data_IF_369797783892
#
_entry.id   IF_369797783892
#
_cell.length_a   1.000
_cell.length_b   1.000
_cell.length_c   1.000
_cell.angle_alpha   90.00
_cell.angle_beta   90.00
_cell.angle_gamma   90.00
#
_symmetry.space_group_name_H-M   'P 1'
#
loop_
_entity.id
_entity.type
_entity.pdbx_description
1 polymer ?
#
# COMPACT_ATOMS: atom_id res chain seq x y z
N UNK A 1 -45.32 61.61 4.07
CA UNK A 1 -45.27 60.36 3.45
C UNK A 1 -44.23 59.74 4.21
N UNK A 2 -44.64 58.90 4.48
CA UNK A 2 -43.33 57.75 5.30
C UNK A 2 -42.80 56.45 4.31
N UNK A 3 -41.31 56.35 4.28
CA UNK A 3 -40.86 55.92 3.56
C UNK A 3 -40.46 54.25 4.14
N UNK A 4 -41.14 53.48 3.70
CA UNK A 4 -41.39 52.10 4.12
C UNK A 4 -39.80 51.71 3.72
N UNK A 5 -38.98 51.33 4.66
CA UNK A 5 -37.54 50.54 4.24
C UNK A 5 -37.42 49.66 4.73
N UNK A 6 -37.75 48.56 3.36
CA UNK A 6 -37.54 46.79 3.68
C UNK A 6 -36.45 46.91 3.63
N UNK A 7 -35.49 46.23 4.59
CA UNK A 7 -34.30 45.85 5.24
C UNK A 7 -34.17 44.07 4.50
N UNK A 8 -34.14 43.79 3.74
CA UNK A 8 -33.93 42.14 2.84
C UNK A 8 -32.54 41.36 3.86
N UNK A 9 -33.34 40.84 4.52
CA UNK A 9 -32.44 39.92 5.81
C UNK A 9 -31.61 38.95 4.53
N UNK A 10 -30.42 38.96 4.40
CA UNK A 10 -29.93 37.53 3.53
C UNK A 10 -29.54 36.47 4.59
N UNK A 11 -30.80 35.59 4.38
CA UNK A 11 -29.94 34.29 5.59
C UNK A 11 -28.90 33.85 4.87
N UNK A 12 -27.58 33.93 5.09
CA UNK A 12 -26.95 32.78 4.55
C UNK A 12 -26.54 30.96 5.53
N UNK A 13 -27.35 30.47 4.85
CA UNK A 13 -27.67 28.82 5.28
C UNK A 13 -25.97 28.49 4.40
N UNK A 14 -25.07 28.62 6.05
CA UNK A 14 -23.89 27.52 5.58
C UNK A 14 -24.42 26.16 5.95
N UNK A 15 -24.10 25.54 4.85
CA UNK A 15 -24.31 24.65 4.84
C UNK A 15 -22.70 23.49 5.41
N UNK A 16 -23.56 23.31 6.72
CA UNK A 16 -22.08 22.11 7.22
C UNK A 16 -21.86 21.34 6.43
N UNK A 17 -20.87 20.83 5.81
CA UNK A 17 -20.23 19.89 5.10
C UNK A 17 -20.24 18.92 6.42
N UNK A 18 -20.47 18.06 7.09
CA UNK A 18 -20.41 16.61 8.17
C UNK A 18 -19.25 16.24 7.59
N UNK A 19 -17.69 16.69 8.37
CA UNK A 19 -17.27 15.66 7.44
C UNK A 19 -17.17 14.32 8.17
N UNK A 20 -17.34 13.08 7.25
CA UNK A 20 -17.20 11.47 7.71
C UNK A 20 -15.91 11.31 8.01
N UNK A 21 -15.91 10.51 8.95
CA UNK A 21 -14.71 9.69 9.50
C UNK A 21 -14.89 8.66 8.79
N UNK A 22 -13.81 8.03 7.97
CA UNK A 22 -13.82 6.90 7.18
C UNK A 22 -13.22 5.87 7.98
N UNK A 23 -14.51 4.31 7.97
CA UNK A 23 -14.07 3.41 8.81
C UNK A 23 -13.28 2.08 7.23
N UNK A 24 -12.71 1.15 7.33
CA UNK A 24 -12.20 0.15 6.24
C UNK A 24 -11.17 0.81 5.32
N UNK A 25 -10.33 2.23 5.36
CA UNK A 25 -9.03 2.42 5.20
C UNK A 25 -8.05 1.66 5.01
N UNK A 26 -8.03 1.14 3.15
CA UNK A 26 -7.16 0.45 3.04
C UNK A 26 -5.75 0.42 2.22
N UNK A 27 -5.13 -0.68 2.37
CA UNK A 27 -3.39 -0.17 1.51
C UNK A 27 -2.43 1.04 1.96
N UNK A 28 -2.77 1.51 2.78
CA UNK A 28 -1.70 2.79 3.43
C UNK A 28 -0.47 2.81 3.13
N UNK A 29 0.20 3.53 2.75
CA UNK A 29 1.58 4.04 2.57
C UNK A 29 1.81 5.43 2.99
N UNK A 30 2.67 5.46 3.76
CA UNK A 30 3.14 7.11 4.14
C UNK A 30 4.15 7.14 3.33
N UNK A 31 4.35 8.71 2.58
CA UNK A 31 5.24 8.80 2.20
C UNK A 31 6.47 9.02 2.21
N UNK A 32 7.56 9.17 1.67
CA UNK A 32 9.33 8.75 1.75
C UNK A 32 9.75 9.72 3.27
N UNK A 33 9.32 11.14 3.16
CA UNK A 33 9.64 12.03 3.87
C UNK A 33 8.77 11.55 5.26
N UNK A 34 8.02 11.21 5.42
CA UNK A 34 6.86 11.11 6.13
C UNK A 34 6.14 11.91 6.16
N UNK A 35 5.51 12.68 5.72
CA UNK A 35 4.60 14.20 5.87
C UNK A 35 3.54 13.72 5.66
N UNK A 36 3.13 12.61 4.66
CA UNK A 36 1.57 12.39 3.97
C UNK A 36 1.18 10.74 3.91
N UNK A 37 -0.03 10.54 4.36
CA UNK A 37 -0.41 9.28 3.99
C UNK A 37 -1.61 8.95 2.99
N UNK A 38 -0.99 8.01 1.60
CA UNK A 38 -1.95 7.84 0.84
C UNK A 38 -2.96 6.35 1.06
N UNK A 39 -3.72 6.09 0.87
CA UNK A 39 -4.85 5.16 1.34
C UNK A 39 -5.93 4.49 0.07
N UNK A 40 -6.95 3.67 0.43
CA UNK A 40 -7.78 3.71 -0.42
C UNK A 40 -8.91 3.13 0.60
N UNK A 41 -10.35 4.20 -0.06
CA UNK A 41 -11.19 4.37 0.36
C UNK A 41 -12.12 3.94 -0.42
N UNK A 42 -13.38 3.28 -0.53
CA UNK A 42 -13.93 2.73 -1.78
C UNK A 42 -14.01 2.55 -2.95
N UNK A 43 -12.96 2.58 -2.98
CA UNK A 43 -12.46 2.48 -4.70
C UNK A 43 -12.19 3.59 -5.23
N UNK A 44 -11.45 4.33 -4.41
CA UNK A 44 -10.58 5.46 -4.45
C UNK A 44 -8.98 5.31 -3.94
N UNK A 45 -8.36 6.74 -4.49
CA UNK A 45 -7.17 6.59 -3.91
C UNK A 45 -7.13 8.16 -3.18
N UNK A 46 -6.83 8.38 -1.54
CA UNK A 46 -6.50 9.51 -0.97
C UNK A 46 -5.77 9.68 -0.70
N UNK A 47 -5.41 11.07 -0.01
CA UNK A 47 -4.00 11.46 0.35
C UNK A 47 -4.80 12.39 1.85
N UNK A 48 -3.70 12.44 2.65
CA UNK A 48 -4.04 13.05 4.44
C UNK A 48 -2.69 12.81 4.91
N UNK A 49 -2.39 14.23 5.29
CA UNK A 49 -1.33 14.81 6.15
C UNK A 49 -1.05 13.43 7.44
N UNK A 50 0.10 12.99 7.50
CA UNK A 50 0.59 11.80 8.04
C UNK A 50 -0.17 12.68 10.09
N UNK A 51 -0.42 13.78 10.65
CA UNK A 51 -0.63 14.22 11.64
C UNK A 51 -2.26 14.32 11.40
N UNK A 52 -2.99 13.78 10.33
CA UNK A 52 -4.53 13.92 10.50
C UNK A 52 -4.68 15.20 9.79
N UNK A 53 -6.16 15.14 9.45
CA UNK A 53 -6.89 16.79 8.99
C UNK A 53 -7.76 15.78 7.28
N UNK A 54 -8.02 16.85 6.86
CA UNK A 54 -8.58 16.52 5.58
C UNK A 54 -8.00 15.88 4.91
N UNK A 55 -8.95 15.28 4.04
CA UNK A 55 -8.35 14.00 3.12
C UNK A 55 -8.88 14.59 1.85
N UNK A 56 -7.58 14.62 0.80
CA UNK A 56 -7.45 14.71 -0.68
C UNK A 56 -8.01 13.50 -1.32
N UNK A 57 -8.90 13.31 -2.43
CA UNK A 57 -9.76 12.17 -3.54
C UNK A 57 -8.21 12.82 -4.06
N UNK A 58 -8.24 11.56 -4.90
CA UNK A 58 -6.57 11.80 -5.96
C UNK A 58 -7.34 11.25 -7.28
N UNK A 59 -8.29 10.28 -7.06
CA UNK A 59 -9.30 9.51 -8.16
C UNK A 59 -10.42 9.70 -7.94
N UNK A 60 -10.89 9.51 -9.12
CA UNK A 60 -12.77 10.15 -9.33
C UNK A 60 -13.44 9.45 -10.70
N UNK A 61 -12.71 8.01 -11.10
CA UNK A 61 -13.11 7.34 -12.40
C UNK A 61 -13.75 6.40 -11.13
N UNK A 62 -14.96 5.90 -12.68
CA UNK A 62 -15.74 4.96 -12.40
C UNK A 62 -15.22 3.48 -12.23
N UNK A 63 -14.15 2.89 -11.70
CA UNK A 63 -13.20 2.23 -11.29
C UNK A 63 -12.86 1.71 -10.19
N UNK A 64 -12.10 0.98 -9.59
CA UNK A 64 -11.73 0.15 -8.36
C UNK A 64 -9.64 0.45 -8.64
N UNK A 65 -9.37 1.63 -7.75
CA UNK A 65 -8.14 1.58 -7.18
C UNK A 65 -7.51 1.10 -5.90
N UNK A 66 -6.27 0.18 -6.73
CA UNK A 66 -5.60 -0.36 -5.16
C UNK A 66 -4.12 -0.03 -5.11
N UNK A 67 -3.66 -0.52 -3.81
CA UNK A 67 -2.44 -0.87 -3.80
C UNK A 67 -1.53 0.18 -4.27
N UNK A 68 -2.04 1.62 -3.70
CA UNK A 68 -0.83 2.74 -3.99
C UNK A 68 0.58 2.61 -3.75
N UNK A 69 1.24 2.83 -4.29
CA UNK A 69 2.92 3.22 -4.19
C UNK A 69 3.74 4.65 -4.33
N UNK A 70 4.22 4.81 -3.17
CA UNK A 70 5.16 5.93 -3.69
C UNK A 70 6.66 6.11 -4.24
N UNK A 71 6.80 7.31 -5.19
CA UNK A 71 7.95 7.19 -6.05
C UNK A 71 9.02 7.42 -4.79
N UNK A 72 10.44 6.95 -5.20
CA UNK A 72 11.34 7.22 -3.73
C UNK A 72 11.68 8.71 -3.59
N UNK A 73 11.39 9.74 -4.71
CA UNK A 73 11.27 11.16 -4.32
C UNK A 73 10.07 11.71 -3.99
N UNK A 74 8.94 11.07 -3.54
CA UNK A 74 7.59 11.46 -3.24
C UNK A 74 6.40 12.51 -4.20
N UNK A 75 7.35 12.13 -5.17
CA UNK A 75 6.32 13.19 -6.68
C UNK A 75 5.28 12.33 -7.48
N UNK A 76 5.58 10.89 -7.15
CA UNK A 76 4.54 9.95 -7.75
C UNK A 76 3.91 8.94 -6.88
N UNK A 77 2.64 8.49 -7.44
CA UNK A 77 2.52 7.27 -7.06
C UNK A 77 1.86 6.11 -8.53
N UNK A 78 2.32 4.84 -8.08
CA UNK A 78 2.22 3.82 -8.94
C UNK A 78 0.72 3.40 -8.22
N UNK A 79 0.01 2.53 -8.93
CA UNK A 79 -1.08 2.15 -8.18
C UNK A 79 -2.00 1.15 -9.06
N UNK A 80 -2.58 0.28 -8.84
CA UNK A 80 -3.32 -0.90 -9.67
C UNK A 80 -4.86 0.39 -9.74
N UNK A 81 -5.37 -0.47 -11.24
CA UNK A 81 -7.28 0.13 -11.61
C UNK A 81 -7.29 -1.10 -12.23
N UNK A 82 -8.66 -0.85 -11.76
CA UNK A 82 -9.52 -1.99 -13.12
C UNK A 82 -10.34 -1.67 -14.10
N UNK A 83 -9.96 0.01 -14.41
CA UNK A 83 -10.78 0.82 -15.33
C UNK A 83 -11.02 0.17 -17.01
N UNK A 84 -9.70 -0.52 -16.85
CA UNK A 84 -9.89 -1.61 -18.43
C UNK A 84 -10.04 -2.99 -18.48
N UNK A 85 -11.18 -2.93 -17.88
CA UNK A 85 -11.66 -4.82 -17.12
C UNK A 85 -10.48 -5.46 -16.63
N UNK A 86 -9.22 -5.24 -16.27
CA UNK A 86 -8.88 -6.24 -15.06
C UNK A 86 -7.50 -5.01 -14.46
N UNK A 87 -6.89 -4.96 -13.33
CA UNK A 87 -6.23 -4.67 -12.52
C UNK A 87 -4.73 -4.53 -13.67
N UNK A 88 -4.40 -2.92 -13.94
CA UNK A 88 -3.14 -2.51 -14.81
C UNK A 88 -2.37 -1.46 -13.98
N UNK A 89 -1.56 -1.34 -14.20
CA UNK A 89 -0.52 -0.20 -13.58
C UNK A 89 -0.96 1.05 -14.13
N UNK A 90 -1.40 1.99 -13.36
CA UNK A 90 -1.10 3.38 -14.06
C UNK A 90 -0.15 4.68 -13.03
N UNK A 91 0.34 5.46 -13.38
CA UNK A 91 1.16 5.99 -12.26
C UNK A 91 0.19 7.62 -12.28
N UNK A 92 0.35 8.65 -11.16
CA UNK A 92 0.13 9.89 -11.48
C UNK A 92 0.92 11.14 -10.40
N UNK A 93 1.05 11.76 -10.36
CA UNK A 93 1.72 13.21 -9.85
C UNK A 93 1.47 12.72 -8.80
N UNK A 94 1.67 12.72 -7.26
CA UNK A 94 1.27 12.43 -5.87
C UNK A 94 0.50 13.94 -5.19
N UNK A 95 0.02 14.81 -5.80
CA UNK A 95 -0.82 16.06 -5.60
C UNK A 95 -2.00 15.42 -6.88
N UNK A 96 -2.28 14.08 -7.68
CA UNK A 96 -3.24 13.78 -8.44
C UNK A 96 -3.04 14.48 -9.48
N UNK A 97 -4.17 14.23 -10.79
CA UNK A 97 -4.09 14.36 -11.65
C UNK A 97 -3.86 13.68 -12.67
N UNK A 98 -3.64 13.69 -14.18
CA UNK A 98 -3.85 12.41 -15.03
C UNK A 98 -3.26 11.53 -14.82
N UNK A 99 -3.44 9.79 -14.58
CA UNK A 99 -3.06 9.13 -13.97
C UNK A 99 -2.81 8.77 -15.61
N UNK A 100 -1.46 7.77 -15.81
CA UNK A 100 -0.90 7.29 -17.15
C UNK A 100 -1.14 5.83 -16.90
N UNK A 101 -1.41 5.02 -17.41
CA UNK A 101 -1.05 2.97 -18.08
C UNK A 101 0.08 3.20 -17.92
N UNK A 102 0.77 2.27 -17.64
CA UNK A 102 1.72 1.77 -18.06
C UNK A 102 1.59 0.31 -18.54
N UNK A 103 1.34 -0.40 -18.04
CA UNK A 103 0.76 -2.16 -18.91
C UNK A 103 -0.55 -2.09 -19.14
N UNK A 104 -0.37 -3.50 -20.29
CA UNK A 104 -1.56 -3.80 -20.57
C UNK A 104 -1.97 -5.01 -20.88
N UNK A 105 -1.64 -5.67 -20.12
CA UNK A 105 -2.17 -7.43 -20.07
C UNK A 105 -3.01 -7.88 -19.21
N UNK A 106 -3.60 -8.70 -19.95
CA UNK A 106 -4.63 -9.47 -19.58
C UNK A 106 -5.26 -9.89 -18.12
N UNK A 107 -3.42 -10.49 -17.22
CA UNK A 107 -3.40 -10.56 -15.83
C UNK A 107 -3.96 -9.59 -15.24
N UNK A 108 -4.60 -9.43 -13.98
CA UNK A 108 -4.32 -8.38 -13.29
C UNK A 108 -2.40 -8.37 -12.49
N UNK A 109 -1.95 -7.16 -12.73
CA UNK A 109 -1.11 -6.39 -12.31
C UNK A 109 -0.99 -5.54 -10.72
N UNK A 110 -0.29 -5.87 -9.88
CA UNK A 110 -0.54 -5.32 -8.79
C UNK A 110 0.83 -5.10 -8.05
N UNK A 111 1.22 -3.33 -8.04
CA UNK A 111 2.32 -2.64 -8.23
C UNK A 111 2.68 -3.15 -6.68
N UNK A 112 3.67 -3.05 -6.21
CA UNK A 112 4.36 -3.48 -5.01
C UNK A 112 5.69 -2.23 -4.50
N UNK A 113 6.51 -2.22 -5.49
CA UNK A 113 7.77 -0.89 -4.85
C UNK A 113 8.14 -0.26 -5.99
N UNK A 114 8.85 0.65 -6.44
CA UNK A 114 9.52 1.65 -7.09
C UNK A 114 10.93 1.09 -6.72
N UNK A 115 11.99 1.02 -8.01
CA UNK A 115 13.38 1.09 -7.54
C UNK A 115 13.48 2.50 -6.92
N UNK A 116 14.85 1.91 -6.13
CA UNK A 116 15.35 3.08 -5.62
C UNK A 116 15.92 4.12 -6.40
N UNK A 117 16.56 4.02 -7.87
CA UNK A 117 16.27 5.52 -8.87
C UNK A 117 15.31 5.90 -9.47
N UNK A 118 14.16 5.27 -9.17
CA UNK A 118 12.64 5.62 -9.20
C UNK A 118 12.48 5.45 -10.70
N UNK A 119 13.36 4.53 -11.35
CA UNK A 119 12.92 4.48 -13.16
C UNK A 119 11.83 3.35 -13.35
N UNK A 120 11.72 2.63 -12.11
CA UNK A 120 10.75 1.50 -12.81
C UNK A 120 10.27 1.41 -11.60
N UNK A 121 9.14 0.59 -11.63
CA UNK A 121 7.96 0.02 -10.80
C UNK A 121 7.57 -1.01 -11.03
N UNK A 122 8.32 -2.03 -9.80
CA UNK A 122 7.96 -3.75 -9.38
C UNK A 122 6.43 -3.84 -9.64
N UNK A 123 6.31 -5.22 -9.97
CA UNK A 123 4.68 -5.81 -9.80
C UNK A 123 4.59 -7.04 -9.53
N UNK A 124 3.42 -7.42 -8.94
CA UNK A 124 3.32 -9.02 -9.34
C UNK A 124 2.32 -9.49 -10.22
N UNK A 125 2.04 -10.46 -10.84
CA UNK A 125 1.35 -10.80 -11.66
C UNK A 125 1.45 -12.73 -11.91
N UNK A 126 0.28 -12.72 -12.65
CA UNK A 126 0.10 -14.26 -13.13
C UNK A 126 0.09 -13.99 -14.47
N UNK A 127 1.10 -13.57 -15.33
CA UNK A 127 1.51 -13.73 -16.91
C UNK A 127 1.54 -15.24 -17.19
N UNK A 128 1.03 -15.67 -17.73
CA UNK A 128 1.39 -17.26 -18.05
C UNK A 128 2.33 -17.22 -19.06
N UNK A 129 3.33 -17.88 -18.66
CA UNK A 129 4.42 -18.91 -19.70
C UNK A 129 3.55 -19.46 -20.80
N UNK A 130 4.83 -19.65 -22.37
CA UNK A 130 3.56 -20.01 -23.14
C UNK A 130 3.53 -21.65 -23.25
N UNK A 131 2.36 -21.89 -23.40
CA UNK A 131 1.37 -22.91 -23.04
C UNK A 131 2.33 -24.19 -22.76
N UNK A 132 3.51 -24.33 -23.34
CA UNK A 132 4.71 -25.49 -23.44
C UNK A 132 5.34 -25.28 -22.02
N UNK A 133 4.98 -24.37 -21.41
CA UNK A 133 5.55 -24.22 -20.20
C UNK A 133 4.59 -23.97 -18.66
N UNK A 134 3.39 -23.88 -19.14
CA UNK A 134 2.37 -23.90 -18.44
C UNK A 134 2.13 -25.32 -17.94
N UNK A 135 3.36 -25.49 -16.67
CA UNK A 135 2.33 -26.81 -15.70
C UNK A 135 1.67 -26.56 -14.85
N UNK A 136 1.50 -25.45 -14.23
CA UNK A 136 0.46 -25.41 -13.09
C UNK A 136 -0.89 -24.12 -13.45
N UNK A 137 -1.37 -24.34 -12.63
CA UNK A 137 -3.12 -23.25 -12.95
C UNK A 137 -2.66 -22.42 -12.48
N UNK A 138 -2.73 -21.21 -13.34
CA UNK A 138 -2.33 -19.91 -12.89
C UNK A 138 -3.55 -19.57 -12.50
N UNK A 139 -2.74 -17.96 -11.29
CA UNK A 139 -3.64 -17.07 -10.60
C UNK A 139 -3.71 -17.59 -9.10
N UNK A 140 -2.87 -18.87 -8.73
CA UNK A 140 -2.62 -18.70 -7.84
C UNK A 140 -0.72 -18.44 -7.39
N UNK A 141 0.04 -18.64 -7.88
CA UNK A 141 0.98 -17.96 -8.25
C UNK A 141 1.60 -16.97 -8.87
N UNK A 142 2.16 -15.79 -8.21
CA UNK A 142 2.33 -14.10 -8.99
C UNK A 142 3.82 -14.68 -9.16
N UNK A 143 4.31 -14.13 -10.59
CA UNK A 143 6.01 -13.75 -10.62
C UNK A 143 5.63 -12.00 -10.42
N UNK A 144 7.08 -11.53 -10.01
CA UNK A 144 7.67 -10.62 -10.12
C UNK A 144 7.92 -10.02 -11.71
N UNK A 145 7.69 -9.04 -11.78
CA UNK A 145 7.43 -7.97 -12.76
C UNK A 145 8.48 -6.59 -12.48
N UNK A 146 9.01 -5.83 -13.67
CA UNK A 146 9.23 -4.39 -13.80
C UNK A 146 8.65 -3.44 -15.10
N UNK A 147 8.19 -2.33 -14.73
CA UNK A 147 7.85 -1.99 -15.88
C UNK A 147 8.53 -0.30 -16.13
N UNK A 148 9.19 0.32 -16.89
CA UNK A 148 9.86 1.33 -16.67
C UNK A 148 8.88 2.38 -16.57
N UNK A 149 8.79 3.34 -15.28
CA UNK A 149 7.90 5.09 -15.49
C UNK A 149 7.24 5.45 -16.80
N UNK A 150 8.41 5.78 -17.25
CA UNK A 150 7.96 6.12 -18.60
C UNK A 150 7.26 5.52 -19.75
N UNK A 151 6.99 4.21 -18.78
CA UNK A 151 6.10 3.09 -20.02
C UNK A 151 7.22 2.18 -21.03
N UNK A 152 6.70 1.07 -21.43
CA UNK A 152 7.32 0.71 -22.68
C UNK A 152 7.48 -1.03 -22.33
N UNK A 153 8.13 -2.08 -22.70
CA UNK A 153 8.52 -3.13 -22.52
C UNK A 153 8.29 -3.61 -21.07
N UNK A 154 7.73 -4.50 -20.40
CA UNK A 154 7.31 -5.20 -19.14
C UNK A 154 9.00 -6.57 -18.84
N UNK A 155 9.27 -5.93 -17.83
CA UNK A 155 10.76 -7.76 -17.92
C UNK A 155 10.19 -8.42 -16.89
N UNK A 156 10.61 -9.50 -17.05
CA UNK A 156 10.51 -10.57 -15.47
C UNK A 156 11.75 -10.09 -15.03
N UNK A 157 11.55 -10.51 -13.54
CA UNK A 157 12.72 -9.70 -12.41
C UNK A 157 13.08 -11.25 -11.37
N UNK A 158 11.75 -11.68 -11.36
CA UNK A 158 11.53 -13.22 -10.56
C UNK A 158 10.69 -14.08 -11.18
N UNK A 159 11.00 -15.47 -11.62
CA UNK A 159 9.92 -16.15 -12.11
C UNK A 159 8.99 -16.97 -10.59
N UNK A 160 9.37 -16.64 -9.31
CA UNK A 160 9.46 -16.97 -8.13
C UNK A 160 7.96 -16.05 -7.68
N UNK A 161 7.47 -16.38 -6.51
CA UNK A 161 6.11 -15.85 -6.33
C UNK A 161 7.02 -14.63 -5.12
N UNK A 162 6.80 -13.66 -5.43
CA UNK A 162 6.94 -12.10 -4.70
C UNK A 162 6.15 -11.42 -5.11
N UNK A 163 5.96 -11.06 -3.70
CA UNK A 163 5.05 -9.59 -3.08
C UNK A 163 5.19 -8.58 -2.53
N UNK A 164 4.83 -7.72 -2.08
CA UNK A 164 5.41 -6.81 -1.28
C UNK A 164 7.00 -6.15 -1.24
N UNK A 165 7.71 -6.43 -1.95
CA UNK A 165 9.03 -5.70 -2.38
C UNK A 165 9.21 -4.72 -1.32
N UNK A 166 10.30 -5.02 -0.73
CA UNK A 166 10.80 -3.38 -0.42
C UNK A 166 12.74 -3.34 -0.43
N UNK A 167 13.06 -2.63 -0.67
CA UNK A 167 14.75 -2.23 -1.28
C UNK A 167 15.23 -1.73 -0.09
N UNK A 168 16.76 -2.16 -0.05
CA UNK A 168 17.39 -1.47 0.70
C UNK A 168 17.76 -0.24 -0.02
N UNK A 169 18.53 0.49 0.55
CA UNK A 169 19.04 2.12 0.02
C UNK A 169 20.12 1.79 -1.00
N UNK A 170 20.43 0.50 -0.92
CA UNK A 170 21.89 0.50 -2.12
C UNK A 170 20.66 -0.27 -3.55
N UNK A 171 20.15 -1.17 -3.48
CA UNK A 171 19.21 -1.24 -4.28
C UNK A 171 19.85 -2.64 -4.43
N UNK A 172 20.60 -3.27 -3.66
CA UNK A 172 21.36 -4.39 -4.01
C UNK A 172 20.66 -5.27 -3.70
N UNK A 173 20.12 -5.40 -2.28
CA UNK A 173 18.61 -5.98 -2.09
C UNK A 173 17.69 -5.87 -1.63
N UNK A 174 16.53 -6.57 -1.95
CA UNK A 174 15.17 -6.53 -1.45
C UNK A 174 15.09 -7.25 -0.75
N UNK A 175 13.69 -6.92 0.16
CA UNK A 175 12.98 -8.20 1.25
C UNK A 175 11.69 -8.16 0.03
N UNK A 176 10.95 -9.28 -0.06
CA UNK A 176 9.79 -9.59 -0.26
C UNK A 176 9.10 -10.66 0.44
N UNK A 177 7.96 -10.86 0.45
CA UNK A 177 7.06 -12.03 1.42
C UNK A 177 6.84 -12.58 0.22
N UNK A 178 6.97 -13.99 -0.01
CA UNK A 178 6.57 -15.52 -0.73
C UNK A 178 5.03 -15.41 -0.93
N UNK A 179 4.37 -16.34 -1.63
CA UNK A 179 2.96 -16.98 -1.96
C UNK A 179 3.60 -18.26 -2.32
N UNK A 180 2.30 -19.31 -1.14
CA UNK A 180 2.53 -20.73 -1.25
C UNK A 180 1.46 -21.17 -1.55
N UNK A 181 0.54 -20.38 -2.06
CA UNK A 181 -0.91 -20.52 -2.22
C UNK A 181 -2.30 -19.62 -2.18
N UNK A 182 -3.53 -20.03 -2.21
CA UNK A 182 -4.32 -19.23 -1.96
C UNK A 182 -4.56 -19.06 -0.59
N UNK A 183 -4.44 -18.19 0.32
CA UNK A 183 -4.88 -17.83 1.58
C UNK A 183 -5.60 -16.27 1.70
N UNK A 184 -7.13 -16.00 2.50
CA UNK A 184 -7.75 -15.30 2.85
C UNK A 184 -6.94 -14.02 3.50
N UNK A 185 -6.70 -12.89 2.77
CA UNK A 185 -5.96 -11.81 3.41
C UNK A 185 -6.21 -11.29 4.64
N UNK A 186 -7.94 -11.51 4.66
CA UNK A 186 -8.95 -10.78 5.80
C UNK A 186 -9.29 -11.61 6.65
N UNK A 187 -8.43 -12.69 6.64
CA UNK A 187 -8.51 -13.74 7.90
C UNK A 187 -8.09 -12.75 9.20
N UNK A 188 -8.61 -12.99 10.62
CA UNK A 188 -8.55 -12.45 11.65
C UNK A 188 -7.79 -13.53 12.64
N UNK A 189 -7.93 -14.19 12.63
CA UNK A 189 -7.30 -15.47 14.22
C UNK A 189 -7.51 -16.73 13.64
N UNK A 190 -7.45 -17.36 12.76
CA UNK A 190 -7.50 -18.74 12.13
C UNK A 190 -5.61 -19.00 11.64
N UNK A 191 -5.11 -19.97 11.93
CA UNK A 191 -3.33 -20.08 11.52
C UNK A 191 -3.79 -20.98 10.02
N UNK A 192 -2.99 -20.80 9.11
CA UNK A 192 -2.71 -21.38 7.80
C UNK A 192 -1.87 -22.47 8.09
N UNK A 193 -2.02 -23.22 6.96
CA UNK A 193 -1.15 -23.93 6.41
C UNK A 193 -0.35 -23.63 5.33
N UNK A 194 -0.91 -22.53 4.60
CA UNK A 194 -0.13 -22.10 3.61
C UNK A 194 0.14 -20.46 3.81
N UNK A 195 1.38 -20.22 4.91
CA UNK A 195 1.71 -19.32 5.70
C UNK A 195 2.78 -18.22 4.59
N UNK A 196 2.91 -17.20 4.54
CA UNK A 196 4.10 -16.45 3.81
C UNK A 196 5.11 -16.61 4.93
N UNK A 197 6.23 -16.51 4.32
CA UNK A 197 7.26 -15.92 5.10
C UNK A 197 8.21 -15.04 4.31
N UNK A 198 8.84 -14.29 5.11
CA UNK A 198 10.06 -12.74 4.65
C UNK A 198 11.18 -13.52 3.84
N UNK A 199 11.57 -13.09 3.10
CA UNK A 199 12.75 -13.52 2.15
C UNK A 199 13.48 -12.36 1.66
N UNK A 200 14.49 -12.43 1.88
CA UNK A 200 16.04 -11.30 1.36
C UNK A 200 16.18 -11.90 0.02
N UNK A 201 16.34 -11.21 -1.09
CA UNK A 201 16.93 -11.44 -2.27
C UNK A 201 18.19 -10.42 -2.97
N UNK A 202 19.17 -11.35 -3.07
CA UNK A 202 20.57 -10.40 -3.75
C UNK A 202 20.83 -10.30 -5.22
N UNK A 203 20.43 -8.99 -5.08
CA UNK A 203 20.32 -8.39 -6.88
C UNK A 203 21.30 -8.81 -7.46
N UNK A 204 22.61 -9.39 -7.46
CA UNK A 204 23.83 -8.96 -7.98
C UNK A 204 24.08 -10.59 -7.74
N UNK A 205 24.14 -11.76 -6.80
CA UNK A 205 24.18 -13.27 -6.52
C UNK A 205 23.12 -13.98 -6.89
N UNK A 206 21.55 -13.30 -7.07
CA UNK A 206 20.65 -14.17 -7.45
C UNK A 206 20.73 -14.80 -6.13
N UNK A 207 20.83 -14.58 -4.77
CA UNK A 207 20.78 -15.91 -3.83
C UNK A 207 19.31 -15.25 -3.41
N UNK A 208 18.36 -16.32 -2.35
CA UNK A 208 16.85 -16.29 -1.98
C UNK A 208 17.53 -16.79 -0.20
N UNK A 209 17.29 -16.07 0.93
CA UNK A 209 17.80 -16.19 2.10
C UNK A 209 16.17 -16.39 3.08
N UNK A 210 15.65 -17.29 3.32
CA UNK A 210 14.50 -17.37 4.38
C UNK A 210 15.24 -16.94 5.64
N UNK A 211 14.09 -16.04 5.94
CA UNK A 211 14.52 -14.75 7.27
C UNK A 211 13.75 -15.45 8.49
N UNK A 212 12.30 -15.85 7.81
CA UNK A 212 11.38 -16.54 8.91
C UNK A 212 10.62 -17.56 9.00
N UNK A 213 11.55 -18.60 8.92
CA UNK A 213 11.18 -19.82 8.32
C UNK A 213 10.30 -20.62 9.71
N UNK A 214 9.32 -20.20 9.70
CA UNK A 214 8.58 -20.87 11.37
C UNK A 214 7.27 -20.98 10.76
N UNK A 215 6.42 -22.08 11.82
CA UNK A 215 4.86 -21.54 11.28
C UNK A 215 3.91 -20.68 11.22
N UNK A 216 3.43 -20.42 10.95
CA UNK A 216 2.09 -18.58 11.11
C UNK A 216 3.12 -18.42 10.22
N UNK A 217 2.22 -16.86 9.41
CA UNK A 217 2.19 -16.13 8.80
C UNK A 217 3.08 -15.18 9.18
N UNK A 218 4.13 -14.50 7.99
CA UNK A 218 5.39 -13.18 8.27
C UNK A 218 5.02 -12.54 7.26
N UNK A 219 4.49 -11.17 6.91
CA UNK A 219 4.85 -10.18 5.65
C UNK A 219 4.56 -9.00 5.50
N UNK A 220 3.97 -7.98 4.48
CA UNK A 220 4.48 -7.02 4.81
C UNK A 220 5.97 -6.39 5.27
N UNK A 221 7.03 -7.03 4.85
CA UNK A 221 8.05 -6.46 5.13
C UNK A 221 8.57 -5.13 4.90
N UNK A 222 9.11 -4.16 5.68
CA UNK A 222 9.94 -3.08 5.60
C UNK A 222 11.58 -2.53 6.19
N UNK A 223 12.68 -2.31 5.17
CA UNK A 223 13.97 -1.79 5.85
C UNK A 223 13.51 -0.80 6.68
N UNK A 224 14.04 -0.63 7.98
CA UNK A 224 14.63 0.39 9.06
C UNK A 224 15.38 1.58 8.16
N UNK A 225 15.36 2.71 8.67
CA UNK A 225 16.40 3.73 8.02
C UNK A 225 17.91 3.26 7.98
N UNK A 226 18.15 2.33 9.00
CA UNK A 226 19.07 1.94 9.64
C UNK A 226 19.88 0.83 8.72
N UNK A 227 18.87 0.20 7.78
CA UNK A 227 19.51 -0.74 6.47
C UNK A 227 20.02 -2.11 6.84
N UNK A 228 19.75 -2.19 8.34
CA UNK A 228 19.55 -3.50 9.22
C UNK A 228 18.46 -4.12 10.19
N UNK A 229 17.62 -3.15 10.49
CA UNK A 229 16.47 -3.56 10.79
C UNK A 229 15.39 -4.02 10.23
N UNK A 230 14.30 -4.60 10.46
CA UNK A 230 13.08 -5.33 9.62
C UNK A 230 12.22 -5.05 10.36
N UNK A 231 11.10 -4.54 9.78
CA UNK A 231 9.68 -4.15 10.61
C UNK A 231 8.59 -5.10 9.61
N UNK A 232 8.26 -5.71 10.00
CA UNK A 232 7.06 -6.72 9.63
C UNK A 232 5.70 -7.33 10.35
N UNK A 233 4.72 -7.54 9.72
CA UNK A 233 3.81 -8.32 10.04
C UNK A 233 3.84 -9.76 10.44
N UNK A 234 3.45 -10.23 12.24
CA UNK A 234 3.51 -11.65 12.00
C UNK A 234 2.34 -11.81 12.75
N UNK A 235 1.57 -12.88 12.90
CA UNK A 235 0.53 -13.53 13.81
C UNK A 235 1.44 -14.33 14.70
N UNK A 236 2.58 -14.54 15.11
CA UNK A 236 3.29 -15.19 15.96
C UNK A 236 2.82 -14.34 17.32
N UNK A 237 2.32 -15.06 18.57
CA UNK A 237 1.68 -14.27 19.83
C UNK A 237 0.61 -14.12 19.53
N UNK A 238 -0.20 -14.98 19.48
CA UNK A 238 -2.42 -14.66 19.50
C UNK A 238 -3.14 -14.91 18.64
N UNK A 239 -2.23 -15.13 17.70
CA UNK A 239 -3.00 -15.89 15.93
C UNK A 239 -3.34 -14.21 15.90
N UNK A 240 -3.06 -13.07 16.08
CA UNK A 240 -3.43 -11.76 15.15
C UNK A 240 -2.43 -10.85 14.91
N UNK A 241 -2.30 -10.44 13.71
CA UNK A 241 -0.92 -9.50 12.76
C UNK A 241 -0.60 -8.24 13.39
N UNK A 242 0.33 -8.46 14.49
CA UNK A 242 0.82 -7.50 14.90
C UNK A 242 1.97 -6.64 13.85
N UNK A 243 2.86 -5.51 14.44
CA UNK A 243 4.27 -5.36 13.73
C UNK A 243 5.22 -6.31 14.98
N UNK A 244 5.98 -6.54 14.68
CA UNK A 244 7.82 -6.99 15.00
C UNK A 244 8.98 -6.03 14.42
N UNK A 245 10.20 -6.85 14.82
CA UNK A 245 11.07 -6.20 14.40
C UNK A 245 11.86 -7.27 14.60
N UNK A 246 12.92 -7.59 13.70
CA UNK A 246 14.18 -8.36 14.30
C UNK A 246 15.34 -7.57 13.47
N UNK A 247 16.76 -7.26 13.46
CA UNK A 247 17.97 -7.29 13.09
C UNK A 247 18.41 -8.50 11.92
N UNK A 248 19.06 -7.99 10.57
CA UNK A 248 19.38 -9.05 9.44
C UNK A 248 20.17 -9.88 10.14
N UNK A 249 21.31 -9.42 11.15
CA UNK A 249 22.16 -10.17 11.90
C UNK A 249 21.75 -11.16 12.47
N UNK A 250 20.84 -10.71 13.13
CA UNK A 250 20.00 -11.74 14.18
C UNK A 250 18.56 -12.08 14.09
N UNK A 251 18.42 -12.41 13.01
CA UNK A 251 16.85 -12.87 12.40
C UNK A 251 16.00 -13.60 13.07
N UNK A 252 16.55 -13.80 14.09
CA UNK A 252 15.60 -15.08 15.03
C UNK A 252 15.10 -14.56 16.33
N UNK A 253 16.29 -13.25 16.52
CA UNK A 253 15.69 -12.51 17.95
C UNK A 253 14.66 -11.56 17.25
N UNK A 254 13.50 -12.12 17.59
CA UNK A 254 12.20 -11.13 17.13
C UNK A 254 11.45 -10.34 18.16
N UNK A 255 11.56 -9.19 18.17
CA UNK A 255 10.83 -8.58 19.30
C UNK A 255 9.38 -7.82 18.26
N UNK A 256 8.39 -7.73 19.68
CA UNK A 256 7.05 -7.18 19.74
C UNK A 256 7.28 -5.77 19.41
N UNK A 257 6.73 -4.80 18.51
CA UNK A 257 6.92 -3.40 18.65
C UNK A 257 5.16 -2.74 18.72
N UNK A 258 4.17 -3.53 18.53
CA UNK A 258 2.81 -3.60 19.09
C UNK A 258 2.02 -4.55 19.82
N UNK A 259 1.26 -4.63 20.22
CA UNK A 259 0.33 -5.59 20.62
C UNK A 259 -1.21 -5.80 21.36
N UNK A 260 -1.69 -5.31 19.67
CA UNK A 260 -3.27 -5.23 19.49
C UNK A 260 -3.69 -7.20 19.51
N UNK A 261 -5.01 -7.14 20.07
CA UNK A 261 -5.73 -7.98 20.60
C UNK A 261 -6.41 -8.61 19.36
N UNK A 262 -7.67 -7.31 19.74
CA UNK A 262 -8.86 -7.31 18.82
C UNK A 262 -8.86 -7.90 17.30
N UNK A 263 -8.04 -6.84 16.47
CA UNK A 263 -7.91 -6.38 15.43
C UNK A 263 -6.71 -7.04 14.94
N UNK A 264 -6.67 -7.48 13.32
CA UNK A 264 -4.89 -7.52 12.85
C UNK A 264 -4.53 -6.29 12.48
N UNK A 265 -2.92 -6.20 12.47
CA UNK A 265 -2.94 -4.71 11.67
C UNK A 265 -2.40 -5.35 10.60
N UNK A 266 -2.58 -4.48 9.27
CA UNK A 266 -2.33 -4.45 7.89
C UNK A 266 -1.82 -3.27 7.56
N UNK A 267 -1.01 -3.53 6.71
CA UNK A 267 -0.97 -2.55 5.65
C UNK A 267 1.04 -2.00 6.23
N UNK A 268 1.59 -2.54 6.72
CA UNK A 268 2.95 -1.80 7.38
C UNK A 268 3.20 -0.91 5.71
N UNK A 269 4.41 0.20 6.11
CA UNK A 269 4.81 1.09 5.39
C UNK A 269 5.87 1.68 6.44
N UNK A 270 6.90 2.28 5.71
CA UNK A 270 7.79 2.94 6.97
C UNK A 270 8.31 4.14 5.94
N UNK A 271 8.27 5.68 6.44
CA UNK A 271 9.17 6.49 6.00
C UNK A 271 10.55 6.49 6.21
N UNK A 272 11.31 7.39 5.03
CA UNK A 272 12.94 7.59 5.66
C UNK A 272 12.88 7.72 6.97
N UNK A 273 12.49 8.10 7.80
CA UNK A 273 12.97 9.28 9.17
C UNK A 273 12.42 7.65 10.51
N UNK A 274 12.26 6.57 9.71
CA UNK A 274 11.42 5.43 10.58
C UNK A 274 10.01 5.76 10.92
N UNK A 275 9.17 6.63 10.46
CA UNK A 275 8.02 6.50 11.06
C UNK A 275 7.34 5.42 10.34
N UNK A 276 6.22 4.61 10.90
CA UNK A 276 5.87 3.13 10.53
C UNK A 276 4.77 3.95 10.36
N UNK A 277 3.75 3.48 9.17
CA UNK A 277 2.18 3.53 9.10
C UNK A 277 1.44 1.96 8.69
N UNK A 278 0.66 1.96 9.54
CA UNK A 278 -0.24 0.83 9.58
C UNK A 278 -2.10 1.55 9.41
N UNK A 279 -2.48 0.29 9.42
CA UNK A 279 -4.11 0.29 9.60
C UNK A 279 -4.45 -0.46 10.81
N UNK A 280 -5.28 -0.45 11.60
CA UNK A 280 -5.59 -1.37 12.66
C UNK A 280 -7.18 -1.03 12.25
N UNK A 281 -8.09 -1.96 13.13
CA UNK A 281 -9.45 -1.72 13.17
C UNK A 281 -10.19 -1.03 12.21
N UNK A 282 -9.45 -0.90 10.74
CA UNK A 282 -10.26 -0.27 9.51
C UNK A 282 -9.67 1.73 9.45
N UNK A 283 -8.52 1.82 10.55
CA UNK A 283 -8.33 3.09 10.58
C UNK A 283 -6.93 3.19 10.70
N UNK A 284 -6.49 4.44 10.34
CA UNK A 284 -4.72 4.67 9.95
C UNK A 284 -4.29 5.31 11.03
N UNK A 285 -2.81 4.49 11.20
CA UNK A 285 -2.18 4.77 12.19
C UNK A 285 -0.52 5.19 12.05
N UNK A 286 0.35 5.69 12.56
CA UNK A 286 1.45 6.11 12.84
C UNK A 286 2.37 5.75 13.91
N UNK A 287 3.33 5.55 13.82
CA UNK A 287 4.39 5.36 15.14
C UNK A 287 5.39 5.62 14.59
N UNK A 288 5.70 6.87 15.72
CA UNK A 288 7.78 7.12 15.49
C UNK A 288 8.19 6.06 16.38
N UNK A 289 9.43 5.90 15.95
CA UNK A 289 10.18 5.27 16.39
C UNK A 289 10.39 4.98 18.44
N UNK A 290 10.07 3.83 18.85
CA UNK A 290 9.78 3.60 20.29
C UNK A 290 9.20 4.88 20.89
N UNK A 291 8.10 4.98 20.24
CA UNK A 291 6.53 5.89 20.63
C UNK A 291 5.58 4.66 20.79
N UNK A 292 4.25 5.33 21.10
CA UNK A 292 3.25 4.47 21.11
C UNK A 292 2.61 4.60 19.96
N UNK A 293 1.33 4.02 19.28
CA UNK A 293 0.79 3.92 18.29
C UNK A 293 -0.11 4.80 18.15
N UNK A 294 -0.20 6.05 17.33
CA UNK A 294 -1.00 7.02 17.27
C UNK A 294 -1.88 7.29 16.03
N UNK A 295 -3.80 7.01 16.22
CA UNK A 295 -4.41 6.79 15.54
C UNK A 295 -4.13 8.65 14.58
N UNK A 296 -4.13 8.92 13.34
CA UNK A 296 -4.59 9.63 12.56
C UNK A 296 -6.00 9.89 12.08
N UNK A 297 -6.19 11.14 13.00
CA UNK A 297 -7.59 11.17 12.52
C UNK A 297 -8.21 11.68 10.59
N UNK A 298 -8.69 11.56 10.30
CA UNK A 298 -9.04 11.48 8.99
C UNK A 298 -10.70 12.22 8.71
N UNK A 299 -10.42 13.16 7.94
CA UNK A 299 -11.58 13.71 7.84
C UNK A 299 -11.62 13.92 6.25
N UNK A 300 -12.96 13.07 5.85
CA UNK A 300 -13.27 13.27 4.03
C UNK A 300 -14.22 14.63 4.18
N UNK A 301 -13.92 14.96 3.12
CA UNK A 301 -14.87 15.88 2.45
C UNK A 301 -15.54 15.24 1.26
N UNK A 302 -17.04 15.05 1.47
CA UNK A 302 -17.61 14.57 0.49
C UNK A 302 -17.97 15.69 -1.07
N UNK A 303 -16.70 15.34 -1.77
CA UNK A 303 -17.45 15.86 -3.18
C UNK A 303 -18.46 15.50 -3.62
N UNK A 304 -19.49 16.60 -3.69
CA UNK A 304 -20.61 16.44 -3.87
C UNK A 304 -20.69 17.14 -5.34
N UNK A 305 -20.77 16.35 -6.33
CA UNK A 305 -20.85 16.13 -7.90
C UNK A 305 -22.34 16.63 -8.19
N UNK A 306 -22.65 18.09 -8.23
CA UNK A 306 -23.39 18.64 -8.69
C UNK A 306 -23.07 18.45 -10.20
N UNK A 307 -24.55 17.36 -10.60
CA UNK A 307 -24.37 17.47 -12.26
C UNK A 307 -24.96 18.13 -12.68
N UNK A 308 -24.04 19.54 -13.30
CA UNK A 308 -24.38 20.53 -13.92
C UNK A 308 -25.04 19.85 -15.62
N UNK A 309 -26.08 19.26 -15.72
CA UNK A 309 -26.65 19.42 -16.78
C UNK A 309 -26.58 20.46 -17.64
N UNK A 310 -25.70 20.44 -18.75
CA UNK A 310 -25.87 21.59 -19.54
C UNK A 310 -26.93 21.31 -20.39
N UNK A 311 -27.61 22.76 -20.88
CA UNK A 311 -28.64 22.84 -21.69
C UNK A 311 -28.72 22.29 -23.25
#
# INVERSE_FOLDING_TARGET
>A
MKKLITSLALVLVALSSHAITPLWMRDARISPDGSEIVFCYKGDIYKVPAQGGAAVQLTTQASYEANPVWSPDGKQIAFASDRNGNFDLFIMPADGGIARRLTFHSASEIPSAFTPDGKFVLFSASIQDPANSALFPTGAMTELYKVPVSGGRTEQVLATPAEWVCFDKSGKNFLYQDRKGFEDEWRKHHTSSITRDIWLYDTQTGKHTNLTNRGGEDRNPVYAPDGTSVYFLSERNNGSFNVYNFDLNAPQEVKAITTFRTHPVRFLSISDKGTLCYTYDGELYTQEPNARPKKVSVDLVPVSYTHLTLP
#
